data_IF_699280500602
#
_entry.id   IF_699280500602
#
_cell.length_a   1.000
_cell.length_b   1.000
_cell.length_c   1.000
_cell.angle_alpha   90.00
_cell.angle_beta   90.00
_cell.angle_gamma   90.00
#
_symmetry.space_group_name_H-M   'P 1'
#
loop_
_entity.id
_entity.type
_entity.pdbx_description
1 polymer ?
#
# COMPACT_ATOMS: atom_id res chain seq x y z
N UNK A 1 -4.18 -0.07 -10.44
CA UNK A 1 -4.64 1.18 -9.42
C UNK A 1 -4.46 1.26 -8.27
N UNK A 2 -4.43 2.20 -7.22
CA UNK A 2 -4.80 2.38 -6.14
C UNK A 2 -5.52 3.39 -5.45
N UNK A 3 -6.50 3.36 -5.15
CA UNK A 3 -7.29 4.94 -4.49
C UNK A 3 -7.42 5.09 -2.84
N UNK A 4 -6.65 6.19 -2.39
CA UNK A 4 -6.80 6.36 -0.73
C UNK A 4 -7.72 6.61 -0.37
N UNK A 5 -8.38 5.56 0.69
CA UNK A 5 -9.32 6.55 1.52
C UNK A 5 -8.76 6.97 3.38
N UNK A 6 -9.13 7.97 3.87
CA UNK A 6 -9.11 8.55 4.93
C UNK A 6 -10.57 8.12 5.73
N UNK A 7 -10.48 8.79 6.98
CA UNK A 7 -11.53 8.94 7.43
C UNK A 7 -11.92 7.54 8.66
N UNK A 8 -11.27 6.88 8.90
CA UNK A 8 -11.39 5.35 9.14
C UNK A 8 -13.01 4.60 8.29
N UNK A 9 -12.78 5.00 6.64
CA UNK A 9 -13.43 4.28 5.87
C UNK A 9 -14.05 2.60 6.44
N UNK A 10 -12.82 1.91 6.71
CA UNK A 10 -13.04 0.66 6.77
C UNK A 10 -13.09 0.56 8.18
N UNK A 11 -13.38 0.97 8.90
CA UNK A 11 -13.42 1.00 10.44
C UNK A 11 -11.77 1.59 11.07
N UNK A 12 -12.01 1.89 12.49
CA UNK A 12 -11.54 2.05 13.18
C UNK A 12 -10.11 0.98 13.47
N UNK A 13 -9.05 1.53 13.75
CA UNK A 13 -8.04 0.93 14.42
C UNK A 13 -7.96 0.33 16.02
N UNK A 14 -8.06 -0.12 16.58
CA UNK A 14 -8.13 -0.49 18.14
C UNK A 14 -6.58 -0.91 18.85
N UNK A 15 -5.76 -0.41 18.36
CA UNK A 15 -4.18 -0.78 18.75
C UNK A 15 -2.94 0.26 18.72
N UNK A 16 -2.62 0.12 17.62
CA UNK A 16 -1.96 1.04 17.31
C UNK A 16 -1.92 1.82 15.83
N UNK A 17 -1.64 2.87 15.65
CA UNK A 17 -1.07 3.49 14.48
C UNK A 17 0.90 3.29 14.32
N UNK A 18 1.04 2.97 13.74
CA UNK A 18 2.16 2.58 13.23
C UNK A 18 3.43 3.96 12.08
N UNK A 19 2.22 4.50 11.08
CA UNK A 19 2.63 5.05 10.51
C UNK A 19 1.88 6.67 10.09
N UNK A 20 2.50 7.45 9.77
CA UNK A 20 1.87 9.04 10.30
C UNK A 20 2.23 9.97 8.93
N UNK A 21 1.28 10.97 8.45
CA UNK A 21 2.10 11.68 7.50
C UNK A 21 2.27 11.28 6.17
N UNK A 22 1.91 10.21 6.07
CA UNK A 22 2.68 9.11 4.73
C UNK A 22 2.67 10.09 3.36
N UNK A 23 3.74 10.08 3.05
CA UNK A 23 3.92 10.57 1.36
C UNK A 23 4.96 9.43 0.63
N UNK A 24 4.02 9.36 -0.51
CA UNK A 24 4.94 8.71 -1.06
C UNK A 24 4.84 9.35 -2.85
N UNK A 25 5.81 9.64 -3.24
CA UNK A 25 6.12 10.12 -4.84
C UNK A 25 5.36 9.18 -5.83
N UNK A 26 4.89 7.84 -5.54
CA UNK A 26 4.53 6.95 -6.10
C UNK A 26 5.31 5.70 -7.17
N UNK A 27 6.86 6.01 -7.01
CA UNK A 27 7.83 5.23 -7.64
C UNK A 27 8.64 4.23 -6.01
N UNK A 28 7.64 4.35 -4.88
CA UNK A 28 8.76 2.98 -4.15
C UNK A 28 7.77 1.68 -4.26
N UNK A 29 9.03 1.13 -4.18
CA UNK A 29 8.19 -0.37 -4.26
C UNK A 29 7.60 -1.21 -3.03
N UNK A 30 7.65 -0.21 -1.87
CA UNK A 30 6.82 -1.17 -0.68
C UNK A 30 6.71 1.00 0.44
N UNK A 31 5.74 0.82 1.15
CA UNK A 31 4.83 1.62 1.69
C UNK A 31 6.20 2.12 2.84
N UNK A 32 7.22 1.19 3.41
CA UNK A 32 7.86 1.73 4.07
C UNK A 32 9.09 2.67 3.90
N UNK A 33 8.87 2.56 2.13
CA UNK A 33 10.09 3.46 1.46
C UNK A 33 9.28 5.00 1.09
N UNK A 34 8.30 5.03 1.13
CA UNK A 34 7.53 6.46 1.60
C UNK A 34 8.31 7.23 2.59
N UNK A 35 8.49 8.63 2.50
CA UNK A 35 8.50 9.30 3.57
C UNK A 35 6.97 9.27 4.18
N UNK A 36 7.36 9.38 5.87
CA UNK A 36 6.38 9.09 6.90
C UNK A 36 7.22 9.71 8.45
N UNK A 37 6.40 9.94 9.14
CA UNK A 37 6.67 10.39 10.23
C UNK A 37 7.57 9.18 10.97
N UNK A 38 8.54 9.00 12.09
CA UNK A 38 9.11 7.90 12.68
C UNK A 38 8.47 6.31 13.24
N UNK A 39 8.73 5.71 13.00
CA UNK A 39 7.53 4.84 13.56
C UNK A 39 6.86 4.82 14.66
N UNK A 40 5.48 4.90 15.05
CA UNK A 40 4.63 4.45 16.17
C UNK A 40 4.70 6.27 16.84
N UNK A 41 5.58 6.89 16.19
CA UNK A 41 4.82 8.51 16.58
C UNK A 41 4.12 8.86 15.39
N UNK A 42 2.81 9.29 16.25
CA UNK A 42 1.83 9.95 15.64
C UNK A 42 0.54 10.43 16.25
N UNK A 43 0.03 11.61 15.71
CA UNK A 43 -1.17 12.33 16.74
C UNK A 43 -2.58 11.41 16.42
N UNK A 44 -2.37 10.45 15.42
CA UNK A 44 -3.70 9.52 15.13
C UNK A 44 -5.15 9.32 16.22
N UNK A 45 -5.99 9.81 15.48
CA UNK A 45 -7.14 9.33 16.47
C UNK A 45 -7.82 8.23 15.79
N UNK A 46 -8.86 7.39 16.46
CA UNK A 46 -9.63 6.13 16.01
C UNK A 46 -10.46 6.21 14.36
N UNK A 47 -10.41 7.78 14.40
CA UNK A 47 -11.08 8.38 13.50
C UNK A 47 -10.45 8.12 12.30
N UNK A 48 -8.82 7.97 12.23
CA UNK A 48 -7.83 8.60 11.11
C UNK A 48 -7.09 7.48 10.42
N UNK A 49 -7.88 6.18 10.78
CA UNK A 49 -7.16 4.96 9.94
C UNK A 49 -7.26 5.42 8.69
N UNK A 50 -5.90 4.91 7.64
CA UNK A 50 -6.15 5.27 6.24
C UNK A 50 -6.61 3.47 5.84
N UNK A 51 -7.34 3.48 4.60
CA UNK A 51 -7.35 2.78 4.14
C UNK A 51 -7.14 2.45 2.05
N UNK A 52 -7.52 1.68 1.68
CA UNK A 52 -6.97 1.23 0.32
C UNK A 52 -8.19 1.11 -0.61
N UNK A 53 -8.84 1.09 -2.18
CA UNK A 53 -9.78 0.47 -2.87
C UNK A 53 -8.32 -0.21 -3.80
N UNK A 54 -7.47 -1.14 -4.17
CA UNK A 54 -7.19 -1.72 -5.27
C UNK A 54 -7.78 -2.12 -6.32
N UNK A 55 -7.56 -1.80 -7.47
CA UNK A 55 -7.93 -2.02 -8.69
C UNK A 55 -6.92 -2.47 -9.91
N UNK A 56 -7.54 -4.01 -10.39
CA UNK A 56 -6.76 -4.50 -11.13
C UNK A 56 -6.37 -3.85 -12.28
N UNK A 57 -5.85 -3.85 -12.54
CA UNK A 57 -5.14 -3.39 -14.43
C UNK A 57 -6.21 -3.95 -15.43
N UNK A 58 -6.45 -4.77 -15.26
CA UNK A 58 -7.29 -5.63 -16.05
C UNK A 58 -8.97 -4.70 -16.60
N UNK A 59 -9.33 -4.04 -15.03
CA UNK A 59 -10.34 -3.22 -15.78
C UNK A 59 -9.90 -1.71 -16.36
N UNK A 60 -9.35 -1.70 -16.88
CA UNK A 60 -9.04 -0.70 -17.55
C UNK A 60 -8.84 -1.07 -19.34
N UNK A 61 -10.06 -1.66 -19.39
CA UNK A 61 -9.48 -2.55 -21.08
C UNK A 61 -11.37 -2.67 -21.32
N UNK A 62 -11.63 -1.29 -21.89
CA UNK A 62 -13.12 -1.07 -22.66
C UNK A 62 -12.63 0.62 -22.96
N UNK A 63 -11.68 1.03 -24.11
CA UNK A 63 -11.87 1.15 -25.46
C UNK A 63 -10.62 1.21 -26.16
N UNK A 64 -10.20 0.10 -27.24
CA UNK A 64 -9.43 0.03 -28.41
C UNK A 64 -9.08 0.55 -28.63
N UNK A 65 -7.20 0.28 -28.79
CA UNK A 65 -6.66 0.67 -29.75
C UNK A 65 -5.37 -0.54 -29.70
N UNK A 66 -4.52 -1.36 -30.87
CA UNK A 66 -3.91 -2.11 -30.91
C UNK A 66 -2.54 -1.43 -30.97
N UNK A 67 -1.43 -1.54 -29.56
CA UNK A 67 0.01 -1.65 -30.14
C UNK A 67 0.54 -1.95 -28.55
N UNK A 68 1.22 -2.86 -29.03
CA UNK A 68 2.76 -3.38 -27.99
C UNK A 68 2.69 -3.09 -26.44
N UNK A 69 3.15 -4.33 -26.46
CA UNK A 69 3.52 -4.71 -24.61
C UNK A 69 4.90 -3.89 -24.12
N UNK A 70 4.86 -3.06 -23.44
CA UNK A 70 5.80 -2.46 -22.53
C UNK A 70 6.65 -3.61 -22.33
N UNK A 71 7.96 -3.67 -22.39
CA UNK A 71 9.14 -4.05 -21.89
C UNK A 71 9.41 -4.50 -20.62
N UNK A 72 8.60 -5.84 -20.22
CA UNK A 72 8.74 -6.49 -19.11
C UNK A 72 10.56 -5.94 -18.76
N UNK A 73 10.78 -5.23 -17.46
CA UNK A 73 11.99 -4.92 -17.37
C UNK A 73 12.47 -6.10 -16.26
N UNK A 74 13.84 -6.45 -16.51
CA UNK A 74 14.50 -8.33 -16.11
C UNK A 74 14.43 -7.48 -14.61
N UNK A 75 13.56 -8.07 -13.96
CA UNK A 75 13.96 -7.77 -12.36
C UNK A 75 15.31 -8.58 -11.84
N UNK A 76 16.12 -7.84 -11.71
CA UNK A 76 17.66 -8.26 -10.96
C UNK A 76 17.30 -9.10 -9.69
N UNK A 77 17.85 -10.72 -10.21
CA UNK A 77 17.75 -11.34 -9.15
C UNK A 77 18.54 -11.06 -7.77
N UNK A 78 17.88 -11.27 -6.86
CA UNK A 78 18.17 -10.62 -5.53
C UNK A 78 18.64 -11.38 -4.58
N UNK A 79 19.70 -11.65 -4.45
CA UNK A 79 20.23 -12.95 -3.19
C UNK A 79 19.15 -13.33 -1.88
N UNK A 80 18.59 -14.53 -1.53
CA UNK A 80 18.17 -14.48 -0.35
C UNK A 80 18.40 -13.89 0.70
N UNK A 81 19.92 -13.94 0.91
CA UNK A 81 20.25 -13.07 2.27
C UNK A 81 20.13 -11.56 2.48
N UNK A 82 20.06 -10.73 1.17
CA UNK A 82 19.80 -9.74 0.86
C UNK A 82 18.20 -9.34 1.08
N UNK A 83 17.65 -10.04 0.30
CA UNK A 83 15.69 -9.83 0.85
C UNK A 83 15.90 -10.22 2.39
N UNK A 84 16.02 -11.27 3.01
CA UNK A 84 16.23 -11.77 4.56
C UNK A 84 16.99 -10.54 5.51
N UNK A 85 17.83 -9.61 4.77
CA UNK A 85 18.36 -8.63 5.68
C UNK A 85 17.50 -6.99 5.39
N UNK A 86 16.80 -7.12 4.54
CA UNK A 86 16.17 -5.90 3.90
C UNK A 86 14.93 -5.14 5.48
N UNK A 87 14.80 -6.04 6.17
CA UNK A 87 13.80 -5.73 6.75
C UNK A 87 12.17 -5.38 6.02
N UNK A 88 11.98 -6.44 5.77
CA UNK A 88 10.50 -6.44 4.92
C UNK A 88 9.39 -6.17 5.85
N UNK A 89 8.59 -4.87 6.00
CA UNK A 89 7.80 -4.32 7.06
C UNK A 89 6.03 -5.41 5.91
N UNK A 90 5.58 -6.45 7.04
CA UNK A 90 3.92 -6.88 6.45
C UNK A 90 2.82 -6.23 6.56
N UNK A 91 2.21 -5.59 5.09
CA UNK A 91 0.74 -5.34 5.47
C UNK A 91 -0.53 -6.05 5.05
N UNK A 92 -1.40 -5.30 5.79
CA UNK A 92 -2.66 -6.56 5.26
C UNK A 92 -4.14 -5.63 5.13
N UNK A 93 -4.88 -5.82 4.68
CA UNK A 93 -6.57 -4.80 4.68
C UNK A 93 -7.20 -5.54 5.60
N UNK A 94 -8.00 -4.77 6.15
CA UNK A 94 -8.59 -5.14 7.07
C UNK A 94 -10.06 -4.55 6.85
N UNK A 95 -11.35 -5.25 7.32
CA UNK A 95 -12.69 -4.27 7.20
C UNK A 95 -13.10 -4.07 6.27
N UNK A 96 -12.71 -4.44 4.82
CA UNK A 96 -12.93 -4.36 3.59
C UNK A 96 -14.52 -4.98 3.11
N UNK A 97 -15.02 -4.81 2.25
CA UNK A 97 -15.97 -6.00 1.90
C UNK A 97 -15.75 -6.64 1.24
N UNK A 98 -14.44 -7.02 0.24
CA UNK A 98 -14.16 -7.43 -0.62
C UNK A 98 -12.71 -7.69 -0.51
N UNK A 99 -12.41 -8.22 -1.00
CA UNK A 99 -10.23 -8.92 -0.93
C UNK A 99 -9.38 -7.75 -1.66
N UNK A 100 -9.37 -6.51 -2.17
CA UNK A 100 -9.26 -5.59 -2.86
C UNK A 100 -8.95 -4.79 -2.45
N UNK A 101 -9.88 -4.37 -1.05
CA UNK A 101 -9.90 -3.52 -0.30
C UNK A 101 -9.93 -2.94 1.23
N UNK A 102 -9.83 -2.28 2.14
CA UNK A 102 -9.90 -1.97 3.47
C UNK A 102 -8.97 -1.05 3.93
N UNK A 103 -8.60 -1.43 4.91
CA UNK A 103 -7.82 -0.06 6.24
C UNK A 103 -6.34 -0.80 6.13
N UNK A 104 -5.62 -0.36 5.36
CA UNK A 104 -4.16 -0.57 5.67
C UNK A 104 -3.47 -0.89 6.92
N UNK A 105 -3.08 -2.16 7.40
CA UNK A 105 -2.78 -2.29 8.76
C UNK A 105 -0.96 -3.07 8.78
N UNK A 106 -0.02 -2.53 8.93
CA UNK A 106 1.37 -3.09 9.11
C UNK A 106 1.41 -3.90 10.54
N UNK A 107 2.21 -5.09 10.67
CA UNK A 107 2.57 -6.13 11.27
C UNK A 107 4.26 -5.79 11.19
#
# INVERSE_FOLDING_TARGET
AVKPTHSAHFGQVRQKYWMDNVYCSGEEERLDKCRFDPWGTNDCEDSEAAGVVCYSPEEVSTTTTTTVAPNATKKKRRRIQDILNEGRIQVRLAGGRIYNEGRVEVK
#
